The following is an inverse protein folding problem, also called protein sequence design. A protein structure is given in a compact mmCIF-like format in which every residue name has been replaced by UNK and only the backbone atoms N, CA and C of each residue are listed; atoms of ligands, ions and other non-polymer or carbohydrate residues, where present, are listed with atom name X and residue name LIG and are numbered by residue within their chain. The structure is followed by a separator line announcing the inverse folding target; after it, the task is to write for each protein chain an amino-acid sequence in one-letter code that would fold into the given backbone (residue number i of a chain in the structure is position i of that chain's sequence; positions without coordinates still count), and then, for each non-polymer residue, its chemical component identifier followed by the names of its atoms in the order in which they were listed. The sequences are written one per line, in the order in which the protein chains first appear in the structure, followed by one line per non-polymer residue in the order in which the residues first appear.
data_IF_601241272667
#
_entry.id   IF_601241272667
#
_cell.length_a   1.000
_cell.length_b   1.000
_cell.length_c   1.000
_cell.angle_alpha   90.00
_cell.angle_beta   90.00
_cell.angle_gamma   90.00
#
_symmetry.space_group_name_H-M   'P 1'
#
loop_
_entity.id
_entity.type
_entity.pdbx_description
1 polymer ?
#
# COMPACT_ATOMS: atom_id res chain seq x y z
N UNK A 1 -0.58 14.23 -32.05
CA UNK A 1 0.04 13.80 -30.63
C UNK A 1 -0.95 14.87 -29.72
N UNK A 2 -1.52 13.95 -28.84
CA UNK A 2 -2.81 14.28 -27.87
C UNK A 2 -2.00 14.14 -26.34
N UNK A 3 -1.90 15.04 -25.73
CA UNK A 3 -1.73 14.99 -24.21
C UNK A 3 -1.75 13.63 -23.38
N UNK A 4 -0.92 12.93 -22.75
CA UNK A 4 -1.29 12.08 -22.09
C UNK A 4 -1.54 12.37 -20.60
N UNK A 5 -2.07 13.15 -19.90
CA UNK A 5 -1.50 14.11 -19.19
C UNK A 5 -3.27 14.30 -18.14
N UNK A 6 -4.37 14.36 -18.94
CA UNK A 6 -6.05 14.47 -18.69
C UNK A 6 -7.10 12.80 -18.49
N UNK A 7 -6.40 12.08 -18.75
CA UNK A 7 -7.16 10.87 -18.09
C UNK A 7 -8.19 11.22 -16.58
N UNK A 8 -9.35 11.39 -17.13
CA UNK A 8 -10.40 12.26 -15.90
C UNK A 8 -9.77 10.69 -14.96
N UNK A 9 -9.79 11.62 -13.40
CA UNK A 9 -9.33 10.49 -11.85
C UNK A 9 -10.76 10.13 -11.56
N UNK A 10 -11.27 9.17 -11.61
CA UNK A 10 -12.83 8.65 -10.64
C UNK A 10 -12.53 8.64 -9.56
N UNK A 11 -11.18 8.21 -9.02
CA UNK A 11 -11.37 7.92 -7.77
C UNK A 11 -9.68 8.10 -7.15
N UNK A 12 -9.79 8.74 -6.10
CA UNK A 12 -7.85 9.13 -5.30
C UNK A 12 -8.58 8.55 -3.80
N UNK A 13 -7.41 7.60 -3.81
CA UNK A 13 -6.69 7.24 -2.23
C UNK A 13 -5.33 7.61 -1.84
N UNK A 14 -5.55 8.29 -0.82
CA UNK A 14 -4.14 8.77 -0.02
C UNK A 14 -4.09 8.77 1.21
N UNK A 15 -2.97 7.86 2.15
CA UNK A 15 -2.69 7.69 3.33
C UNK A 15 -3.31 8.75 3.92
N UNK A 16 -4.02 8.16 5.42
CA UNK A 16 -4.75 9.44 6.30
C UNK A 16 -3.61 10.18 6.80
N UNK A 17 -3.29 11.49 7.15
CA UNK A 17 -2.19 12.17 8.05
C UNK A 17 -2.34 11.76 9.37
N UNK A 18 -2.81 11.87 9.92
CA UNK A 18 -3.38 11.51 11.24
C UNK A 18 -2.54 10.13 11.54
N UNK A 19 -3.09 8.53 11.28
CA UNK A 19 -2.94 7.29 11.11
C UNK A 19 -1.07 7.43 10.30
N UNK A 20 -0.74 7.82 9.54
CA UNK A 20 0.42 8.20 8.63
C UNK A 20 1.53 8.38 10.03
N UNK A 21 1.16 9.98 10.86
CA UNK A 21 2.05 10.37 11.80
C UNK A 21 2.24 9.52 12.84
N UNK A 22 1.07 8.97 13.51
CA UNK A 22 1.22 8.36 14.53
C UNK A 22 1.48 6.81 14.13
N UNK A 23 1.40 6.22 13.04
CA UNK A 23 2.22 5.09 12.71
C UNK A 23 3.80 4.70 12.82
N UNK A 24 3.95 5.64 11.75
CA UNK A 24 5.54 5.59 11.46
C UNK A 24 5.72 6.47 12.61
N UNK A 25 5.58 7.56 13.89
CA UNK A 25 5.96 7.94 14.60
C UNK A 25 6.31 6.98 15.65
N UNK A 26 5.57 6.17 16.16
CA UNK A 26 5.38 4.54 17.08
C UNK A 26 6.27 3.74 16.90
N UNK A 27 6.10 3.65 15.61
CA UNK A 27 7.19 2.64 14.85
C UNK A 27 9.07 3.06 14.96
N UNK A 28 8.86 4.79 14.52
CA UNK A 28 10.42 4.99 14.76
C UNK A 28 10.89 4.61 15.94
N UNK A 29 10.26 5.64 17.37
CA UNK A 29 10.64 5.58 18.63
C UNK A 29 10.76 3.83 18.98
N UNK A 30 9.91 3.10 18.63
CA UNK A 30 10.18 1.77 18.55
C UNK A 30 11.60 1.59 18.74
N UNK A 31 12.08 1.65 17.05
CA UNK A 31 13.59 1.67 16.22
C UNK A 31 14.72 2.04 17.10
N UNK A 32 14.75 3.33 17.58
CA UNK A 32 15.16 4.24 18.56
C UNK A 32 15.16 3.24 19.72
N UNK A 33 14.53 3.12 20.90
CA UNK A 33 14.26 2.38 21.84
C UNK A 33 15.04 0.67 21.77
N UNK A 34 14.66 0.51 20.73
CA UNK A 34 15.03 -1.29 20.78
C UNK A 34 16.81 -0.52 20.45
N UNK A 35 17.69 0.15 19.75
CA UNK A 35 18.75 0.29 19.36
C UNK A 35 19.40 1.23 20.90
N UNK A 36 18.58 1.96 21.62
CA UNK A 36 19.29 2.39 22.68
C UNK A 36 19.51 1.15 23.70
N UNK A 37 18.61 0.30 24.43
CA UNK A 37 18.53 -0.70 25.15
C UNK A 37 19.71 -1.60 24.69
N UNK A 38 20.05 -1.76 23.27
CA UNK A 38 21.17 -2.61 23.13
C UNK A 38 22.64 -1.53 23.58
N UNK A 39 22.76 -0.89 23.62
CA UNK A 39 23.68 0.44 24.22
C UNK A 39 23.81 0.15 25.97
N UNK A 40 22.25 0.68 26.41
CA UNK A 40 22.39 1.10 27.58
C UNK A 40 22.68 -0.34 28.55
N UNK A 41 21.93 -1.50 28.20
CA UNK A 41 21.41 -2.82 28.88
C UNK A 41 22.35 -3.63 28.25
N UNK A 42 23.66 -3.65 27.42
CA UNK A 42 23.98 -4.40 26.27
C UNK A 42 24.11 -6.11 26.81
N UNK A 43 23.09 -6.61 26.05
CA UNK A 43 23.17 -8.74 26.33
C UNK A 43 24.06 -9.10 26.29
N UNK A 44 24.33 -10.40 25.65
CA UNK A 44 25.09 -11.08 25.17
C UNK A 44 25.36 -10.49 24.00
N UNK A 45 26.54 -10.62 23.53
CA UNK A 45 26.99 -10.11 21.58
C UNK A 45 25.97 -10.61 21.05
N UNK A 46 25.91 -11.77 20.67
CA UNK A 46 24.58 -12.16 20.13
C UNK A 46 23.36 -11.48 19.96
N UNK A 47 22.73 -11.23 21.03
CA UNK A 47 21.45 -10.74 21.30
C UNK A 47 22.03 -9.15 21.13
N UNK A 48 23.08 -8.60 21.19
CA UNK A 48 23.47 -7.24 21.10
C UNK A 48 22.81 -6.64 19.35
N UNK A 49 24.06 -7.55 18.94
CA UNK A 49 23.55 -7.37 17.51
C UNK A 49 22.43 -7.52 16.76
N UNK A 50 21.52 -8.65 17.48
CA UNK A 50 20.05 -8.66 17.35
C UNK A 50 19.29 -7.74 17.32
N UNK A 51 19.43 -6.92 18.18
CA UNK A 51 19.25 -5.84 18.59
C UNK A 51 18.94 -4.68 17.59
N UNK A 52 20.19 -4.43 17.85
CA UNK A 52 20.77 -3.25 16.35
C UNK A 52 20.51 -3.60 15.06
N UNK A 53 20.68 -4.52 14.75
CA UNK A 53 19.51 -5.25 13.61
C UNK A 53 18.16 -4.68 13.52
N UNK A 54 17.80 -5.38 14.37
CA UNK A 54 16.20 -5.46 14.61
C UNK A 54 15.41 -3.81 14.75
N UNK A 55 16.17 -3.23 15.36
CA UNK A 55 15.80 -1.21 15.33
C UNK A 55 16.45 -1.05 14.18
N UNK A 56 17.49 -1.01 13.39
CA UNK A 56 17.53 -0.46 12.24
C UNK A 56 16.56 -0.81 11.17
N UNK A 57 16.02 -2.24 10.87
CA UNK A 57 15.54 -2.60 10.22
C UNK A 57 13.68 -1.80 10.25
N UNK A 58 13.50 -1.91 11.65
CA UNK A 58 12.93 -0.70 12.14
C UNK A 58 12.15 0.60 11.51
N UNK A 59 13.70 1.28 11.62
CA UNK A 59 13.87 2.44 11.62
C UNK A 59 13.53 2.40 9.86
N UNK A 60 14.36 1.73 9.18
CA UNK A 60 13.67 1.25 7.70
C UNK A 60 12.93 1.10 7.44
N UNK A 61 11.79 0.72 7.73
CA UNK A 61 10.56 0.32 7.57
C UNK A 61 9.93 1.83 7.84
N UNK A 62 10.25 2.30 9.06
CA UNK A 62 9.12 3.65 9.23
C UNK A 62 9.82 4.43 8.07
N UNK A 63 11.32 4.35 7.77
CA UNK A 63 11.19 5.45 6.78
C UNK A 63 10.32 5.11 5.15
N UNK A 64 10.34 3.71 4.93
CA UNK A 64 9.59 3.14 3.61
C UNK A 64 8.46 3.35 3.63
N UNK A 65 7.96 3.63 4.85
CA UNK A 65 6.20 3.99 4.74
C UNK A 65 6.74 5.24 4.89
N UNK A 66 6.56 6.28 4.94
CA UNK A 66 7.14 7.70 5.06
C UNK A 66 6.80 8.10 3.46
N UNK A 67 8.06 7.49 2.59
CA UNK A 67 7.87 7.69 1.40
C UNK A 67 6.79 7.16 0.68
N UNK A 68 6.50 5.84 0.84
CA UNK A 68 5.20 5.18 0.16
C UNK A 68 4.32 6.15 0.27
N UNK A 69 3.49 6.60 1.60
CA UNK A 69 2.33 6.85 1.95
C UNK A 69 2.60 8.54 1.95
N UNK A 70 3.44 9.03 1.18
CA UNK A 70 3.42 10.41 0.71
C UNK A 70 2.50 10.18 -0.91
N UNK A 71 2.46 9.06 -1.14
CA UNK A 71 1.86 8.68 -2.82
C UNK A 71 0.53 8.54 -2.43
N UNK A 72 -0.67 8.84 -3.73
CA UNK A 72 -1.39 8.87 -3.78
C UNK A 72 -2.00 7.63 -4.43
N UNK A 73 -2.80 6.73 -4.48
CA UNK A 73 -3.23 5.97 -5.88
C UNK A 73 -4.60 6.87 -6.23
N UNK A 74 -4.62 6.59 -7.81
CA UNK A 74 -5.38 7.17 -8.67
C UNK A 74 -6.01 6.00 -9.68
N UNK A 75 -7.35 5.89 -9.80
CA UNK A 75 -8.08 5.13 -10.70
C UNK A 75 -8.68 5.97 -11.67
N UNK A 76 -8.04 5.77 -12.40
CA UNK A 76 -8.54 6.35 -14.22
C UNK A 76 -9.58 5.34 -14.73
N UNK A 77 -10.10 5.61 -16.45
CA UNK A 77 -10.96 4.78 -17.27
C UNK A 77 -9.88 3.46 -17.50
N UNK A 78 -8.64 3.44 -17.49
CA UNK A 78 -7.98 2.53 -18.30
C UNK A 78 -6.88 2.12 -16.92
N UNK A 79 -6.26 2.46 -15.77
CA UNK A 79 -5.38 2.21 -14.96
C UNK A 79 -5.63 2.32 -13.38
N UNK A 80 -5.50 1.59 -12.56
CA UNK A 80 -5.30 2.02 -11.56
C UNK A 80 -3.18 2.50 -11.34
N UNK A 81 -3.29 3.51 -10.95
CA UNK A 81 -1.64 4.12 -10.73
C UNK A 81 -1.24 4.89 -9.38
N UNK A 82 -0.03 4.58 -9.07
CA UNK A 82 0.44 5.20 -8.04
C UNK A 82 1.34 6.87 -8.77
N UNK A 83 0.81 7.61 -7.89
CA UNK A 83 1.27 9.14 -8.02
C UNK A 83 2.65 9.30 -8.40
N UNK A 84 3.31 8.38 -7.79
CA UNK A 84 4.98 8.37 -8.09
C UNK A 84 5.01 7.50 -9.75
N UNK A 85 3.85 7.37 -10.52
CA UNK A 85 4.08 7.34 -11.89
C UNK A 85 4.59 5.50 -12.34
N UNK A 86 3.63 4.93 -10.85
CA UNK A 86 4.05 3.19 -10.97
C UNK A 86 2.64 2.87 -11.64
N UNK A 87 2.40 2.01 -12.48
CA UNK A 87 1.11 1.48 -13.06
C UNK A 87 0.70 0.18 -12.13
N UNK A 88 -0.17 0.19 -11.29
CA UNK A 88 -0.02 -1.00 -10.32
C UNK A 88 -1.03 -2.24 -11.10
N UNK A 89 -2.02 -1.77 -11.99
CA UNK A 89 -3.03 -2.54 -12.93
C UNK A 89 -3.41 -1.86 -13.96
N UNK A 90 -3.75 -2.41 -15.12
CA UNK A 90 -5.24 -1.68 -16.07
C UNK A 90 -6.02 -2.39 -15.59
N UNK A 91 -7.08 -1.44 -15.84
CA UNK A 91 -8.65 -1.99 -15.43
C UNK A 91 -8.91 -3.18 -16.25
N UNK A 92 -8.51 -3.57 -17.74
CA UNK A 92 -8.53 -4.67 -18.61
C UNK A 92 -8.25 -6.08 -18.04
N UNK A 93 -6.81 -5.70 -17.38
CA UNK A 93 -6.35 -7.05 -16.90
C UNK A 93 -6.97 -7.00 -14.89
N UNK A 94 -7.59 -6.45 -14.62
CA UNK A 94 -8.54 -6.80 -13.30
C UNK A 94 -9.37 -7.70 -14.05
N UNK A 95 -9.33 -9.02 -13.19
CA UNK A 95 -10.44 -10.37 -13.05
C UNK A 95 -11.18 -10.02 -11.62
N UNK A 96 -10.69 -9.69 -11.09
CA UNK A 96 -12.34 -9.86 -9.76
C UNK A 96 -11.65 -8.74 -8.88
N UNK A 97 -12.12 -8.73 -8.22
CA UNK A 97 -12.56 -7.28 -6.79
C UNK A 97 -13.20 -8.12 -5.49
N UNK A 98 -12.17 -8.15 -4.28
CA UNK A 98 -12.29 -8.87 -3.03
C UNK A 98 -12.42 -7.56 -1.85
N UNK A 99 -13.91 -7.43 -1.42
CA UNK A 99 -13.95 -6.92 0.14
C UNK A 99 -14.53 -7.48 1.03
N UNK A 100 -14.37 -8.69 1.23
CA UNK A 100 -15.06 -9.32 1.68
C UNK A 100 -14.22 -9.14 3.21
N UNK A 101 -14.85 -9.34 4.56
CA UNK A 101 -14.33 -9.64 5.63
C UNK A 101 -13.12 -11.22 6.13
N UNK A 102 -13.42 -12.50 5.13
CA UNK A 102 -12.61 -13.05 5.15
C UNK A 102 -11.54 -13.20 3.40
N UNK A 103 -11.36 -11.90 3.25
CA UNK A 103 -10.31 -11.64 2.05
C UNK A 103 -9.17 -11.62 3.13
N UNK A 104 -8.10 -12.29 2.91
CA UNK A 104 -6.47 -10.95 3.63
C UNK A 104 -6.31 -9.76 2.84
N UNK A 105 -6.92 -8.91 3.01
CA UNK A 105 -7.29 -7.53 2.98
C UNK A 105 -6.63 -6.78 3.88
N UNK A 106 -5.25 -5.64 3.32
CA UNK A 106 -5.09 -4.65 4.02
C UNK A 106 -5.90 -3.98 5.14
N UNK A 107 -5.93 -3.73 5.91
CA UNK A 107 -6.79 -2.93 6.64
C UNK A 107 -7.37 -1.91 6.22
N UNK A 108 -8.49 -1.72 6.29
CA UNK A 108 -8.95 0.22 5.58
C UNK A 108 -9.07 -0.55 4.14
N UNK A 109 -8.89 -1.96 3.26
CA UNK A 109 -8.64 -2.04 1.71
C UNK A 109 -9.72 -3.10 1.27
N UNK A 110 -9.00 -3.12 0.28
CA UNK A 110 -9.65 -4.29 -0.67
C UNK A 110 -8.49 -5.37 -1.56
N UNK A 111 -8.98 -6.13 -2.31
CA UNK A 111 -8.03 -6.71 -2.85
C UNK A 111 -8.45 -6.84 -4.07
N UNK A 112 -7.70 -6.82 -5.26
CA UNK A 112 -7.62 -7.12 -7.01
C UNK A 112 -7.25 -8.46 -7.27
N UNK A 113 -7.47 -9.16 -8.00
CA UNK A 113 -6.79 -10.14 -8.71
C UNK A 113 -7.25 -9.93 -10.17
N UNK A 114 -5.27 -9.95 -10.70
CA UNK A 114 -5.66 -9.74 -11.70
C UNK A 114 -5.81 -10.97 -12.88
N UNK A 115 -5.36 -10.66 -14.61
CA UNK A 115 -5.57 -12.00 -15.53
C UNK A 115 -4.34 -12.64 -15.73
N UNK A 116 -3.09 -11.56 -15.23
CA UNK A 116 -1.96 -11.79 -15.41
C UNK A 116 -0.73 -11.52 -14.24
N UNK A 117 0.28 -12.34 -13.86
CA UNK A 117 0.88 -12.02 -12.85
C UNK A 117 1.66 -10.75 -13.22
N UNK A 118 2.30 -10.49 -12.12
CA UNK A 118 3.49 -8.84 -12.39
C UNK A 118 4.30 -8.93 -11.30
N UNK A 119 5.50 -8.13 -11.54
CA UNK A 119 6.35 -7.83 -10.16
C UNK A 119 6.07 -7.49 -9.01
N UNK A 120 7.18 -8.09 -8.09
CA UNK A 120 6.66 -8.49 -6.50
C UNK A 120 7.00 -6.95 -6.08
N UNK A 121 5.65 -6.13 -6.04
CA UNK A 121 6.09 -4.61 -5.29
C UNK A 121 5.34 -4.64 -4.11
N UNK A 122 5.97 -3.86 -2.85
CA UNK A 122 5.44 -3.65 -1.89
C UNK A 122 5.46 -1.98 -1.32
N UNK A 123 4.63 -1.28 -1.09
CA UNK A 123 4.57 -0.13 -0.90
C UNK A 123 4.18 -0.22 0.34
N UNK A 124 4.69 0.04 1.27
CA UNK A 124 3.97 -0.17 2.81
C UNK A 124 2.89 0.44 3.04
N UNK A 125 1.81 0.41 4.06
CA UNK A 125 0.98 1.26 4.28
C UNK A 125 -0.22 1.81 3.14
N UNK A 126 0.06 1.79 2.01
CA UNK A 126 -0.77 1.76 0.96
C UNK A 126 -0.77 0.65 -0.34
N UNK A 127 0.10 -0.39 -0.63
CA UNK A 127 -0.48 -1.34 -1.40
C UNK A 127 0.62 -2.33 -1.65
N UNK A 128 0.22 -3.36 -2.14
CA UNK A 128 1.26 -4.78 -2.50
C UNK A 128 1.37 -5.19 -3.45
N UNK A 129 1.85 -6.32 -4.30
CA UNK A 129 1.23 -7.11 -5.48
C UNK A 129 2.45 -8.49 -4.93
N UNK A 130 1.95 -9.38 -5.06
CA UNK A 130 2.20 -10.72 -4.88
C UNK A 130 1.83 -11.58 -6.18
N UNK A 131 2.43 -11.58 -7.09
CA UNK A 131 2.12 -12.37 -8.24
C UNK A 131 0.97 -12.00 -9.48
N UNK A 132 -0.35 -12.45 -8.61
CA UNK A 132 -1.74 -12.07 -9.04
C UNK A 132 -2.42 -11.08 -7.96
N UNK A 133 -2.23 -11.03 -7.54
CA UNK A 133 -2.80 -10.27 -6.02
C UNK A 133 -2.67 -8.95 -5.53
N UNK A 134 -3.01 -8.03 -5.63
CA UNK A 134 -3.17 -6.86 -5.18
C UNK A 134 -4.11 -6.58 -3.68
N UNK A 135 -3.18 -6.23 -2.67
CA UNK A 135 -3.81 -5.46 -1.91
C UNK A 135 -3.93 -4.23 -1.88
N UNK A 136 -4.80 -3.51 -1.67
CA UNK A 136 -5.03 -1.64 -1.94
C UNK A 136 -5.26 -1.46 -0.58
N UNK A 137 -4.34 -0.78 0.42
CA UNK A 137 -5.15 -0.41 1.90
C UNK A 137 -3.41 -0.25 2.70
N UNK A 138 -4.30 0.17 4.18
CA UNK A 138 -3.61 0.39 5.21
C UNK A 138 -3.37 1.07 5.98
N UNK A 139 -2.59 2.15 5.56
CA UNK A 139 -2.93 3.62 6.29
C UNK A 139 -3.88 4.42 5.59
N UNK A 140 -4.73 3.95 4.89
CA UNK A 140 -5.94 4.20 3.90
C UNK A 140 -7.53 5.09 4.39
N UNK A 141 -8.22 6.12 4.15
CA UNK A 141 -9.81 5.73 4.88
C UNK A 141 -10.45 4.71 4.06
N UNK A 142 -10.97 4.13 4.90
CA UNK A 142 -11.97 3.18 4.59
C UNK A 142 -13.12 3.71 3.56
N UNK A 143 -13.42 5.22 3.99
CA UNK A 143 -14.19 5.45 2.95
C UNK A 143 -13.38 5.90 1.39
N UNK A 144 -12.45 5.90 1.10
CA UNK A 144 -12.00 5.90 -0.05
C UNK A 144 -11.55 4.67 -0.78
N UNK A 145 -11.07 4.38 0.39
CA UNK A 145 -11.08 2.61 -0.98
C UNK A 145 -12.19 2.09 -1.13
N UNK A 146 -13.20 2.11 -0.42
CA UNK A 146 -14.53 1.65 -0.29
C UNK A 146 -15.00 2.32 -1.93
N UNK A 147 -15.14 3.32 -1.49
CA UNK A 147 -15.48 4.45 -2.90
C UNK A 147 -14.67 3.82 -4.38
N UNK A 148 -13.46 3.86 -4.33
CA UNK A 148 -12.81 3.01 -5.31
C UNK A 148 -13.21 2.00 -5.71
N UNK A 149 -13.54 0.77 -4.54
CA UNK A 149 -13.87 -0.32 -4.83
C UNK A 149 -15.46 -0.73 -5.69
N UNK A 150 -16.10 0.53 -5.49
CA UNK A 150 -17.41 0.62 -6.01
C UNK A 150 -17.47 0.59 -7.23
N UNK A 151 -16.32 1.84 -7.83
CA UNK A 151 -16.10 2.09 -9.44
C UNK A 151 -15.81 0.95 -9.88
N UNK A 152 -14.25 0.20 -9.73
CA UNK A 152 -14.04 -0.94 -10.10
C UNK A 152 -14.72 -2.08 -10.25
N UNK A 153 -16.08 -2.23 -9.26
CA UNK A 153 -16.94 -3.30 -9.18
C UNK A 153 -18.05 -2.75 -10.79
N UNK A 154 -18.46 -1.23 -10.65
CA UNK A 154 -19.12 -0.84 -11.84
C UNK A 154 -18.36 -1.15 -13.23
N UNK A 155 -16.86 -0.60 -13.06
CA UNK A 155 -16.81 -0.62 -14.35
C UNK A 155 -16.41 -2.57 -14.81
N UNK A 156 -15.87 -3.70 -13.84
CA UNK A 156 -15.87 -5.28 -14.44
C UNK A 156 -17.49 -5.53 -14.45
N UNK A 157 -18.24 -4.97 -13.96
CA UNK A 157 -20.09 -5.59 -14.88
C UNK A 157 -20.64 -4.57 -16.13
N UNK A 158 -19.66 -3.42 -16.37
CA UNK A 158 -20.13 -2.93 -17.68
C UNK A 158 -20.03 -3.75 -18.54
N UNK A 159 -18.13 -4.32 -18.77
CA UNK A 159 -17.19 -5.08 -19.30
C UNK A 159 -17.80 -6.27 -19.77
N UNK A 160 -18.77 -6.70 -18.47
CA UNK A 160 -19.18 -8.36 -19.08
C UNK A 160 -20.37 -8.46 -19.73
N UNK A 161 -20.58 -7.23 -20.05
CA UNK A 161 -21.83 -7.16 -20.45
C UNK A 161 -21.63 -6.73 -22.02
N UNK A 162 -21.02 -6.30 -22.54
CA UNK A 162 -20.43 -5.97 -23.71
C UNK A 162 -19.18 -7.07 -24.22
#
# INVERSE_FOLDING_TARGET
MHDGQDEDVLATVAASTGRRILGIGLLAVLGVLVIYVAFVTPPGFGWQMFLLVLGAVALMIADTMRRSTAHKLELTGTELRDSGGVVIAYVDDIASIDRGTFAFKPSNGFLLRTKSPGARMWRPGLWWRFGRRIGIGGMTPGRQTKYMAEIIAVMLAERETD
#
